data_IF_639494835912
#
_entry.id   IF_639494835912
#
_cell.length_a   1.000
_cell.length_b   1.000
_cell.length_c   1.000
_cell.angle_alpha   90.00
_cell.angle_beta   90.00
_cell.angle_gamma   90.00
#
_symmetry.space_group_name_H-M   'P 1'
#
loop_
_entity.id
_entity.type
_entity.pdbx_description
1 polymer ?
#
# COMPACT_ATOMS: atom_id res chain seq x y z
N UNK A 1 -20.54 47.97 -71.94
CA UNK A 1 -21.37 46.96 -70.91
C UNK A 1 -20.23 45.97 -70.49
N UNK A 2 -20.44 45.29 -69.72
CA UNK A 2 -20.15 43.72 -69.24
C UNK A 2 -18.55 43.55 -69.39
N UNK A 3 -18.03 43.81 -67.72
CA UNK A 3 -16.87 43.65 -67.66
C UNK A 3 -17.16 41.86 -66.63
N UNK A 4 -16.45 40.54 -66.57
CA UNK A 4 -17.03 40.06 -66.42
C UNK A 4 -15.78 39.98 -64.94
N UNK A 5 -16.29 39.11 -63.74
CA UNK A 5 -15.30 39.09 -62.46
C UNK A 5 -14.38 37.82 -62.13
N UNK A 6 -13.14 37.85 -62.07
CA UNK A 6 -12.29 37.35 -62.24
C UNK A 6 -12.21 36.42 -60.63
N UNK A 7 -12.52 35.53 -60.81
CA UNK A 7 -12.31 34.45 -59.80
C UNK A 7 -11.16 34.09 -58.57
N UNK A 8 -11.03 33.92 -57.50
CA UNK A 8 -10.39 34.16 -56.34
C UNK A 8 -8.95 33.17 -56.89
N UNK A 9 -7.77 33.94 -56.40
CA UNK A 9 -6.29 33.16 -56.61
C UNK A 9 -6.20 32.37 -55.62
N UNK A 10 -5.36 31.44 -55.19
CA UNK A 10 -4.97 29.72 -54.58
C UNK A 10 -4.26 30.66 -54.05
N UNK A 11 -4.80 30.77 -51.89
CA UNK A 11 -4.04 30.71 -51.25
C UNK A 11 -2.33 30.21 -51.41
N UNK A 12 -1.25 30.73 -50.70
CA UNK A 12 0.03 30.09 -50.34
C UNK A 12 -0.31 28.71 -49.36
N UNK A 13 0.92 28.07 -49.02
CA UNK A 13 0.87 27.16 -48.13
C UNK A 13 1.08 27.76 -46.72
N UNK A 14 1.17 27.36 -45.52
CA UNK A 14 1.25 27.85 -44.48
C UNK A 14 2.36 27.51 -44.39
N UNK A 15 3.18 28.41 -43.04
CA UNK A 15 4.72 28.35 -43.16
C UNK A 15 4.83 27.05 -42.16
N UNK A 16 6.16 25.87 -41.92
CA UNK A 16 6.07 24.73 -41.13
C UNK A 16 6.24 25.45 -39.54
N UNK A 17 5.51 24.33 -39.04
CA UNK A 17 5.25 24.40 -37.47
C UNK A 17 6.63 24.49 -37.01
N UNK A 18 6.89 25.46 -36.19
CA UNK A 18 7.48 25.63 -35.16
C UNK A 18 7.79 24.65 -34.25
N UNK A 19 8.84 22.79 -34.29
CA UNK A 19 8.64 22.55 -32.97
C UNK A 19 9.24 22.62 -31.91
N UNK A 20 8.19 22.74 -31.07
CA UNK A 20 8.60 23.00 -29.67
C UNK A 20 9.82 22.45 -28.91
N UNK A 21 10.41 22.75 -28.38
CA UNK A 21 12.02 22.29 -28.02
C UNK A 21 10.58 20.95 -26.67
N UNK A 22 11.94 19.69 -26.88
CA UNK A 22 11.59 18.91 -26.55
C UNK A 22 11.15 19.07 -24.78
N UNK A 23 10.57 18.84 -23.77
CA UNK A 23 10.34 19.05 -22.68
C UNK A 23 11.46 18.07 -21.79
N UNK A 24 12.40 18.64 -21.40
CA UNK A 24 12.96 18.30 -20.58
C UNK A 24 12.73 17.20 -19.01
N UNK A 25 12.59 16.11 -19.33
CA UNK A 25 12.14 15.39 -17.86
C UNK A 25 13.15 15.36 -17.04
N UNK A 26 13.12 15.54 -15.47
CA UNK A 26 14.25 15.14 -15.10
C UNK A 26 14.77 14.21 -15.70
N UNK A 27 16.27 14.03 -15.74
CA UNK A 27 17.04 12.66 -15.59
C UNK A 27 17.20 12.21 -14.95
N UNK A 28 16.40 11.69 -14.34
CA UNK A 28 16.86 10.57 -13.15
C UNK A 28 17.52 9.92 -12.93
N UNK A 29 19.02 10.09 -12.05
CA UNK A 29 20.64 9.96 -11.96
C UNK A 29 20.46 8.13 -11.56
N UNK A 30 20.50 7.55 -12.19
CA UNK A 30 20.48 6.34 -11.99
C UNK A 30 21.55 5.60 -11.13
N UNK A 31 22.63 6.29 -11.13
CA UNK A 31 24.14 6.50 -9.98
C UNK A 31 23.38 6.09 -8.56
N UNK A 32 22.24 6.88 -8.45
CA UNK A 32 22.07 6.52 -7.20
C UNK A 32 21.39 5.47 -6.28
N UNK A 33 20.81 4.61 -7.73
CA UNK A 33 20.21 3.61 -7.66
C UNK A 33 21.63 2.03 -7.61
N UNK A 34 22.71 3.13 -7.54
CA UNK A 34 23.82 1.49 -7.89
C UNK A 34 24.44 1.93 -6.43
N UNK A 35 24.10 2.80 -5.65
CA UNK A 35 25.10 2.91 -4.16
C UNK A 35 24.92 2.27 -3.24
N UNK A 36 23.05 1.67 -3.28
CA UNK A 36 22.48 0.72 -2.62
C UNK A 36 21.68 -0.62 -2.47
N UNK A 37 22.26 -0.94 -3.91
CA UNK A 37 22.18 -2.55 -4.42
C UNK A 37 22.79 -3.34 -2.91
N UNK A 38 21.64 -3.88 -2.09
CA UNK A 38 22.12 -5.54 -0.94
C UNK A 38 22.43 -6.35 -2.36
N UNK A 39 23.81 -7.30 -1.72
CA UNK A 39 23.55 -8.64 -2.58
C UNK A 39 22.85 -9.51 -2.72
N UNK A 40 21.95 -9.31 -3.92
CA UNK A 40 20.80 -10.21 -4.09
C UNK A 40 21.17 -11.91 -3.77
N UNK A 41 22.14 -12.34 -3.99
CA UNK A 41 22.75 -13.60 -4.19
C UNK A 41 22.83 -13.94 -2.40
N UNK A 42 22.75 -13.44 -1.53
CA UNK A 42 23.22 -13.58 -0.25
C UNK A 42 22.49 -14.72 0.77
N UNK A 43 21.33 -15.19 0.16
CA UNK A 43 20.36 -16.42 0.85
C UNK A 43 21.41 -17.46 0.91
N UNK A 44 22.45 -17.86 0.60
CA UNK A 44 23.25 -19.09 0.48
C UNK A 44 23.83 -19.30 1.66
N UNK A 45 24.13 -18.51 2.47
CA UNK A 45 25.15 -18.76 3.78
C UNK A 45 24.34 -18.91 5.21
N UNK A 46 23.04 -17.91 5.18
CA UNK A 46 22.12 -18.22 6.75
C UNK A 46 22.06 -19.77 6.58
N UNK A 47 22.90 -20.30 7.78
CA UNK A 47 22.33 -21.73 8.49
C UNK A 47 21.32 -21.63 9.16
N UNK A 48 20.14 -22.60 9.02
CA UNK A 48 19.39 -22.86 9.50
C UNK A 48 19.37 -22.94 11.09
N UNK A 49 19.24 -22.70 11.99
CA UNK A 49 19.52 -22.47 13.81
C UNK A 49 18.40 -24.14 14.02
N UNK A 50 18.85 -24.92 14.36
CA UNK A 50 17.58 -25.98 14.25
C UNK A 50 17.25 -25.75 15.90
N UNK A 51 16.22 -25.56 15.86
CA UNK A 51 15.17 -25.09 17.28
C UNK A 51 14.87 -26.23 17.32
N UNK A 52 15.27 -26.88 18.93
CA UNK A 52 14.35 -27.76 19.59
C UNK A 52 12.87 -27.31 20.05
N UNK A 53 12.04 -27.58 19.66
CA UNK A 53 10.65 -27.39 20.20
C UNK A 53 9.43 -27.29 19.35
N UNK A 54 8.07 -27.99 19.33
CA UNK A 54 7.41 -27.90 18.82
C UNK A 54 6.75 -26.61 19.58
N UNK A 55 6.10 -25.63 18.87
CA UNK A 55 5.22 -24.54 19.03
C UNK A 55 5.98 -23.47 19.39
N UNK A 56 5.75 -22.03 19.19
CA UNK A 56 6.29 -20.79 19.86
C UNK A 56 5.39 -20.44 21.47
N UNK A 57 5.97 -21.62 22.15
CA UNK A 57 5.18 -21.40 23.64
C UNK A 57 5.71 -19.94 24.51
N UNK A 58 4.76 -19.35 24.33
CA UNK A 58 5.60 -18.28 25.49
C UNK A 58 6.72 -18.55 26.36
N UNK A 59 7.89 -17.67 26.60
CA UNK A 59 8.85 -18.41 27.57
C UNK A 59 10.44 -18.79 26.73
N UNK A 60 9.84 -19.40 25.17
CA UNK A 60 10.71 -19.77 24.70
C UNK A 60 11.94 -18.72 24.27
N UNK A 61 13.12 -19.41 24.33
CA UNK A 61 14.44 -18.64 23.63
C UNK A 61 14.91 -18.84 22.64
N UNK A 62 14.93 -18.08 21.92
CA UNK A 62 14.97 -18.50 20.04
C UNK A 62 16.56 -18.00 19.79
N UNK A 63 17.73 -18.58 20.06
CA UNK A 63 18.95 -18.31 19.61
C UNK A 63 19.83 -18.24 18.40
N UNK A 64 19.84 -17.24 17.38
CA UNK A 64 20.38 -17.43 16.27
C UNK A 64 21.92 -16.16 16.38
N UNK A 65 22.55 -16.58 15.13
CA UNK A 65 23.29 -16.38 15.00
C UNK A 65 23.25 -14.94 13.99
N UNK A 66 23.75 -13.79 14.14
CA UNK A 66 23.61 -12.53 12.87
C UNK A 66 25.27 -12.34 12.26
N UNK A 67 25.16 -11.93 11.32
CA UNK A 67 26.88 -11.09 10.94
C UNK A 67 27.31 -12.30 10.42
N UNK A 68 28.84 -11.96 10.53
CA UNK A 68 29.61 -12.33 9.74
C UNK A 68 29.94 -12.76 8.25
N UNK A 69 29.26 -11.64 7.39
CA UNK A 69 29.77 -11.33 6.41
C UNK A 69 30.51 -9.69 6.34
N UNK A 70 31.36 -9.80 5.14
CA UNK A 70 32.56 -8.50 4.67
C UNK A 70 33.81 -8.86 5.80
N UNK A 71 33.96 -9.50 6.76
CA UNK A 71 34.69 -10.09 7.85
C UNK A 71 34.01 -9.40 9.01
N UNK A 72 32.93 -9.02 9.46
CA UNK A 72 32.22 -8.62 10.59
C UNK A 72 32.33 -9.97 11.49
N UNK A 73 32.04 -9.58 12.80
CA UNK A 73 32.12 -11.27 13.76
C UNK A 73 30.95 -11.33 13.83
N UNK A 74 30.87 -12.85 13.79
CA UNK A 74 29.48 -14.29 13.94
C UNK A 74 28.81 -13.06 15.34
N UNK A 75 27.95 -13.17 16.06
CA UNK A 75 27.27 -12.48 17.08
C UNK A 75 25.95 -13.27 17.27
N UNK A 76 26.25 -14.16 18.20
CA UNK A 76 24.50 -14.57 18.58
C UNK A 76 23.82 -13.72 19.36
N UNK A 77 22.75 -13.91 18.84
CA UNK A 77 21.08 -13.00 19.22
C UNK A 77 20.49 -13.96 19.75
N UNK A 78 19.81 -13.42 20.61
CA UNK A 78 18.56 -14.38 21.79
C UNK A 78 17.52 -13.65 21.94
N UNK A 79 16.32 -14.25 21.27
CA UNK A 79 14.73 -13.66 21.60
C UNK A 79 13.91 -14.53 22.29
N UNK A 80 13.81 -13.87 23.72
CA UNK A 80 12.50 -14.58 23.98
C UNK A 80 10.92 -14.13 23.79
N UNK A 81 10.66 -14.95 23.35
CA UNK A 81 8.93 -14.86 22.88
C UNK A 81 8.32 -14.81 23.73
N UNK A 82 7.11 -13.78 23.61
CA UNK A 82 6.18 -13.17 24.87
C UNK A 82 5.09 -13.79 24.59
N UNK A 83 4.17 -13.26 23.39
CA UNK A 83 3.28 -13.26 23.70
C UNK A 83 3.02 -13.63 21.52
N UNK A 84 1.78 -14.57 21.52
CA UNK A 84 1.37 -14.05 20.12
C UNK A 84 0.79 -13.15 19.71
N UNK A 85 0.96 -11.82 18.94
CA UNK A 85 0.22 -10.87 18.57
C UNK A 85 -0.73 -10.35 17.52
N UNK A 86 -0.40 -11.60 16.25
CA UNK A 86 -1.06 -12.03 15.28
C UNK A 86 -1.09 -13.43 14.66
N UNK A 87 -2.16 -13.62 13.93
CA UNK A 87 -2.23 -14.96 13.25
C UNK A 87 -2.96 -14.52 12.07
N UNK A 88 -2.38 -15.21 10.67
CA UNK A 88 -3.35 -15.19 9.52
C UNK A 88 -2.49 -16.70 8.71
N UNK A 89 -3.19 -16.53 8.12
CA UNK A 89 -3.04 -17.40 6.56
C UNK A 89 -1.32 -17.75 6.16
N UNK A 90 -0.68 -16.78 6.80
CA UNK A 90 0.81 -16.78 5.68
C UNK A 90 1.65 -17.45 7.29
N UNK A 91 0.87 -17.08 8.73
CA UNK A 91 1.79 -17.81 9.64
C UNK A 91 1.55 -16.67 11.08
N UNK A 92 2.65 -17.22 11.61
CA UNK A 92 2.61 -16.45 13.30
C UNK A 92 3.23 -15.44 13.45
N UNK A 93 2.64 -14.29 14.29
CA UNK A 93 3.76 -13.44 14.73
C UNK A 93 3.59 -13.11 15.97
N UNK A 94 4.86 -13.20 17.11
CA UNK A 94 4.78 -13.09 18.32
C UNK A 94 5.48 -11.81 18.47
N UNK A 95 5.29 -11.15 19.68
CA UNK A 95 5.87 -10.04 20.42
C UNK A 95 7.38 -11.06 21.06
N UNK A 96 8.93 -10.47 20.80
CA UNK A 96 9.54 -10.89 21.38
C UNK A 96 10.63 -9.68 22.29
N UNK A 97 11.43 -10.07 23.22
CA UNK A 97 12.65 -9.57 23.69
C UNK A 97 13.85 -9.80 23.03
N UNK A 98 14.06 -8.92 22.72
CA UNK A 98 15.99 -9.01 22.39
C UNK A 98 16.47 -9.10 23.92
N UNK A 99 17.64 -10.31 24.21
CA UNK A 99 18.02 -10.39 25.29
C UNK A 99 19.29 -9.81 25.69
N UNK A 100 19.88 -9.53 24.88
CA UNK A 100 21.35 -8.55 24.07
C UNK A 100 21.28 -7.38 23.96
N UNK A 101 20.50 -6.58 23.80
CA UNK A 101 19.87 -5.16 23.67
C UNK A 101 18.46 -4.48 24.65
N UNK A 102 17.79 -5.73 25.38
CA UNK A 102 16.49 -5.34 26.32
C UNK A 102 15.13 -5.11 25.12
N UNK A 103 15.66 -4.72 23.79
CA UNK A 103 14.47 -3.74 22.75
C UNK A 103 13.07 -5.36 22.51
N UNK A 104 12.12 -4.32 22.83
CA UNK A 104 10.89 -5.22 21.84
C UNK A 104 10.87 -5.59 20.41
N UNK A 105 10.51 -6.64 19.84
CA UNK A 105 10.40 -6.89 18.39
C UNK A 105 9.46 -7.37 18.09
N UNK A 106 8.78 -7.66 17.25
CA UNK A 106 8.33 -8.28 16.58
C UNK A 106 8.57 -9.16 15.16
N UNK A 107 8.35 -10.60 15.85
CA UNK A 107 8.77 -12.03 15.01
C UNK A 107 7.79 -12.28 14.00
N UNK A 108 7.86 -12.64 12.78
CA UNK A 108 7.21 -13.18 11.82
C UNK A 108 7.91 -14.25 11.44
N UNK A 109 7.08 -15.52 12.29
CA UNK A 109 7.23 -16.87 12.04
C UNK A 109 6.38 -17.13 10.49
N UNK A 110 6.94 -17.23 9.21
CA UNK A 110 6.10 -18.49 8.30
C UNK A 110 6.52 -19.56 7.37
N UNK A 111 5.70 -20.52 7.08
CA UNK A 111 7.04 -21.31 6.73
C UNK A 111 7.17 -21.08 5.38
N UNK A 112 8.74 -21.77 5.24
CA UNK A 112 9.35 -21.73 3.74
C UNK A 112 9.40 -22.89 3.37
N UNK A 113 9.10 -22.82 1.82
CA UNK A 113 9.26 -23.26 0.06
C UNK A 113 10.60 -23.15 -0.17
N UNK A 114 11.62 -24.53 0.18
CA UNK A 114 12.99 -24.20 -0.03
C UNK A 114 13.52 -23.98 -1.31
N UNK A 115 12.27 -24.14 -2.54
CA UNK A 115 12.20 -23.75 -3.88
C UNK A 115 12.63 -22.62 -4.01
N UNK A 116 11.64 -21.39 -3.47
CA UNK A 116 11.08 -19.85 -3.75
C UNK A 116 11.85 -19.37 -2.73
N UNK A 117 12.21 -18.43 -3.18
CA UNK A 117 12.70 -16.52 -2.02
C UNK A 117 11.39 -15.83 -2.02
N UNK A 118 10.96 -16.03 -0.53
CA UNK A 118 9.89 -15.05 -0.32
C UNK A 118 10.08 -13.66 -0.77
N UNK A 119 8.89 -13.74 -1.58
CA UNK A 119 8.55 -12.06 -1.81
C UNK A 119 8.89 -11.02 -0.76
N UNK A 120 8.12 -11.04 0.81
CA UNK A 120 7.92 -10.20 1.55
C UNK A 120 9.16 -9.82 1.70
N UNK A 121 10.29 -10.75 2.46
CA UNK A 121 11.50 -10.45 2.54
C UNK A 121 12.43 -9.90 1.88
N UNK A 122 11.86 -9.84 0.40
CA UNK A 122 12.69 -9.28 -0.75
C UNK A 122 12.16 -7.66 -0.87
N UNK A 123 11.12 -7.61 -0.38
CA UNK A 123 10.70 -6.31 -0.53
C UNK A 123 10.73 -5.33 0.58
N UNK A 124 10.88 -6.28 2.00
CA UNK A 124 10.71 -5.43 3.07
C UNK A 124 12.65 -5.12 2.98
N UNK A 125 13.12 -5.79 2.17
CA UNK A 125 14.81 -5.32 2.27
C UNK A 125 15.01 -4.03 1.63
N UNK A 126 14.35 -3.60 0.61
CA UNK A 126 14.61 -2.47 -0.05
C UNK A 126 13.14 -1.04 0.44
N UNK A 127 13.01 -1.24 1.19
CA UNK A 127 11.97 -0.02 1.82
C UNK A 127 12.85 0.08 3.63
N UNK A 128 12.96 1.54 3.65
CA UNK A 128 13.18 2.22 4.95
C UNK A 128 12.64 3.54 4.90
N UNK A 129 11.47 3.60 5.86
CA UNK A 129 10.92 5.06 5.68
C UNK A 129 9.90 4.42 7.05
N UNK A 130 10.10 6.16 7.59
CA UNK A 130 9.24 6.01 9.20
C UNK A 130 7.76 5.92 9.27
N UNK A 131 7.06 6.12 8.16
CA UNK A 131 5.66 5.23 8.06
C UNK A 131 5.82 3.46 7.58
N UNK A 132 6.47 2.93 7.33
CA UNK A 132 6.91 2.09 6.73
C UNK A 132 7.01 0.76 8.16
N UNK A 133 6.95 -0.20 8.17
CA UNK A 133 7.78 -1.27 9.24
C UNK A 133 9.21 -1.85 8.72
N UNK A 134 10.06 -1.93 9.45
CA UNK A 134 11.73 -1.67 9.07
C UNK A 134 11.58 -2.97 9.63
N UNK A 135 12.23 -3.82 8.62
CA UNK A 135 12.99 -5.13 9.00
C UNK A 135 14.61 -4.78 9.25
N UNK A 136 14.49 -5.54 10.65
CA UNK A 136 15.71 -5.64 11.49
C UNK A 136 17.01 -6.59 10.92
N UNK A 137 15.93 -7.50 10.53
CA UNK A 137 16.82 -8.60 10.10
C UNK A 137 15.89 -10.09 9.70
N UNK A 138 16.71 -10.99 9.19
CA UNK A 138 15.75 -12.33 9.32
C UNK A 138 16.63 -13.38 9.57
N UNK A 139 15.83 -15.00 10.05
CA UNK A 139 16.70 -15.98 10.42
C UNK A 139 15.74 -17.22 9.93
N UNK A 140 16.54 -18.28 9.40
CA UNK A 140 15.66 -19.67 9.55
C UNK A 140 16.18 -20.55 10.58
N UNK A 141 14.54 -21.32 11.04
CA UNK A 141 14.22 -22.14 12.09
C UNK A 141 13.57 -23.36 11.29
N UNK A 142 14.06 -24.57 11.62
CA UNK A 142 13.72 -25.73 11.18
C UNK A 142 13.13 -26.47 12.48
N UNK A 143 12.09 -27.34 12.47
CA UNK A 143 11.10 -27.93 13.59
C UNK A 143 11.86 -29.45 13.45
N UNK A 144 11.35 -30.17 14.69
CA UNK A 144 11.95 -31.28 14.81
C UNK A 144 11.11 -32.29 13.65
N UNK A 145 10.35 -31.77 12.42
CA UNK A 145 9.67 -32.33 11.12
C UNK A 145 10.29 -31.98 10.24
N UNK A 146 11.47 -31.46 10.20
CA UNK A 146 12.09 -30.79 8.60
C UNK A 146 11.51 -29.81 8.35
N UNK A 147 10.47 -29.30 8.87
CA UNK A 147 9.59 -27.83 8.24
C UNK A 147 10.78 -26.45 8.77
N UNK A 148 11.00 -25.71 7.16
CA UNK A 148 12.03 -25.14 7.40
C UNK A 148 10.66 -23.68 7.61
N UNK A 149 11.14 -22.44 8.05
CA UNK A 149 10.87 -21.55 8.51
C UNK A 149 11.36 -20.67 8.65
N UNK A 150 11.04 -19.29 7.81
CA UNK A 150 11.55 -17.99 7.94
C UNK A 150 10.97 -17.15 8.96
N UNK A 151 12.22 -16.37 9.48
CA UNK A 151 11.60 -15.85 10.91
C UNK A 151 11.87 -14.65 10.47
N UNK A 152 11.33 -13.34 9.88
CA UNK A 152 11.04 -11.82 10.19
C UNK A 152 11.30 -11.10 11.43
N UNK A 153 12.50 -10.49 11.25
CA UNK A 153 12.63 -9.64 12.72
C UNK A 153 12.23 -8.30 12.71
N UNK A 154 11.67 -7.80 12.89
CA UNK A 154 10.59 -6.36 12.59
C UNK A 154 11.17 -5.22 14.00
N UNK A 155 11.03 -4.18 13.90
CA UNK A 155 10.19 -3.00 14.68
C UNK A 155 9.19 -3.81 15.25
N UNK A 156 8.99 -3.55 17.07
CA UNK A 156 7.68 -4.07 17.50
C UNK A 156 7.22 -2.34 17.71
N UNK A 157 5.65 -1.90 17.26
CA UNK A 157 4.58 -1.31 17.41
C UNK A 157 3.38 -1.63 18.64
N UNK A 158 3.30 -0.80 19.25
CA UNK A 158 2.46 -1.55 20.41
C UNK A 158 0.86 -1.94 19.87
N UNK A 159 0.07 -1.05 19.23
CA UNK A 159 -1.18 -1.49 19.02
C UNK A 159 -1.24 -1.16 17.40
N UNK A 160 -2.62 -1.57 16.81
CA UNK A 160 -3.13 -1.36 15.17
C UNK A 160 -4.16 -0.27 15.72
N UNK A 161 -4.42 -0.25 14.47
CA UNK A 161 -5.33 0.81 13.64
C UNK A 161 -6.79 0.82 14.35
N UNK A 162 -6.94 -0.78 13.97
CA UNK A 162 -8.06 -1.15 14.24
C UNK A 162 -8.56 -1.33 15.63
N UNK A 163 -7.64 -1.89 16.55
CA UNK A 163 -7.73 -1.34 18.04
C UNK A 163 -7.70 -0.25 18.62
N UNK A 164 -7.48 0.61 17.98
CA UNK A 164 -7.64 2.04 18.55
C UNK A 164 -8.94 2.25 17.92
N UNK A 165 -9.33 2.29 16.73
CA UNK A 165 -10.64 2.12 16.46
C UNK A 165 -11.77 1.55 17.19
N UNK A 166 -11.55 0.22 17.36
CA UNK A 166 -12.74 -0.26 18.90
C UNK A 166 -12.61 0.26 19.80
N UNK A 167 -11.36 1.08 20.21
CA UNK A 167 -11.46 1.61 21.47
C UNK A 167 -12.50 2.61 21.74
N UNK A 168 -12.54 3.22 21.10
CA UNK A 168 -13.32 4.53 20.44
C UNK A 168 -14.85 4.51 20.10
N UNK A 169 -14.61 3.48 19.40
CA UNK A 169 -16.69 2.85 19.46
C UNK A 169 -16.78 2.17 20.85
N UNK A 170 -16.45 1.81 21.57
CA UNK A 170 -16.52 0.93 22.52
C UNK A 170 -16.59 1.62 23.97
N UNK A 171 -16.62 2.85 23.64
CA UNK A 171 -16.70 3.91 24.79
C UNK A 171 -17.74 4.79 23.97
N UNK A 172 -18.25 4.34 22.74
CA UNK A 172 -19.27 5.76 22.10
C UNK A 172 -18.72 6.65 22.04
N UNK A 173 -17.28 6.83 21.47
CA UNK A 173 -17.00 8.32 21.37
C UNK A 173 -16.43 8.25 20.02
N UNK A 174 -16.19 9.52 19.16
CA UNK A 174 -15.82 9.72 18.19
C UNK A 174 -13.96 9.99 18.33
N UNK A 175 -13.42 9.02 17.47
CA UNK A 175 -11.95 9.94 17.34
C UNK A 175 -11.59 11.32 17.05
N UNK A 176 -10.76 11.72 17.68
CA UNK A 176 -11.03 13.67 17.60
C UNK A 176 -10.15 13.95 16.22
N UNK A 177 -10.77 14.46 15.52
CA UNK A 177 -10.27 15.01 14.19
C UNK A 177 -8.62 15.26 13.88
N UNK A 178 -7.79 15.61 15.05
CA UNK A 178 -6.69 15.81 14.99
C UNK A 178 -5.93 14.46 14.61
N UNK A 179 -6.24 13.65 14.90
CA UNK A 179 -5.75 12.04 15.23
C UNK A 179 -6.40 11.52 13.63
N UNK A 180 -7.65 11.52 13.22
CA UNK A 180 -7.79 11.44 11.91
C UNK A 180 -7.23 11.97 11.00
N UNK A 181 -6.62 13.37 11.12
CA UNK A 181 -5.72 14.35 10.05
C UNK A 181 -4.12 13.32 10.06
N UNK A 182 -3.96 13.51 11.46
CA UNK A 182 -2.35 13.16 11.57
C UNK A 182 -2.26 11.45 11.32
N UNK A 183 -3.21 10.49 11.39
CA UNK A 183 -2.84 9.30 11.14
C UNK A 183 -3.20 9.21 9.51
N UNK A 184 -4.00 9.43 8.73
CA UNK A 184 -4.27 9.65 7.39
C UNK A 184 -3.00 10.30 6.60
N UNK A 185 -2.77 11.21 6.94
CA UNK A 185 -1.30 11.97 6.65
C UNK A 185 -0.48 11.11 6.04
N UNK A 186 0.15 10.20 8.01
CA UNK A 186 0.67 9.30 7.97
C UNK A 186 0.72 8.07 6.95
N UNK A 187 -0.44 7.49 6.87
CA UNK A 187 -0.31 6.93 6.20
C UNK A 187 -0.41 7.17 4.22
N UNK A 188 -0.79 8.35 4.12
CA UNK A 188 -0.46 8.79 2.72
C UNK A 188 0.92 8.68 2.38
N UNK A 189 1.62 9.14 3.20
CA UNK A 189 2.73 9.44 3.20
C UNK A 189 3.78 7.91 3.22
N UNK A 190 3.45 6.99 3.70
CA UNK A 190 4.12 5.65 3.86
C UNK A 190 3.31 5.12 2.58
N UNK A 191 2.47 5.58 1.65
CA UNK A 191 2.15 5.03 0.61
C UNK A 191 2.70 5.59 -0.56
N UNK A 192 2.42 6.63 -0.54
CA UNK A 192 3.80 7.68 -1.51
C UNK A 192 4.58 7.03 -1.70
N UNK A 193 5.63 6.66 -0.53
CA UNK A 193 6.88 6.55 -0.34
C UNK A 193 7.29 5.22 -1.26
N UNK A 194 6.30 3.75 -0.84
CA UNK A 194 6.44 2.35 -1.19
C UNK A 194 5.70 2.50 -3.17
N UNK A 195 5.05 3.51 -3.08
CA UNK A 195 4.43 3.24 -4.86
C UNK A 195 5.47 3.92 -5.81
N UNK A 196 6.39 4.96 -5.39
CA UNK A 196 7.18 5.65 -6.08
C UNK A 196 8.56 5.17 -5.82
N UNK A 197 8.92 4.82 -4.64
CA UNK A 197 10.54 4.27 -4.40
C UNK A 197 10.80 3.37 -5.22
N UNK A 198 9.82 2.05 -4.38
CA UNK A 198 10.18 0.46 -4.79
C UNK A 198 9.34 -0.12 -5.98
N UNK A 199 8.00 0.95 -6.44
CA UNK A 199 7.52 0.88 -7.54
C UNK A 199 6.04 -0.58 -6.60
N UNK A 200 6.12 -0.43 -5.05
CA UNK A 200 5.54 -1.73 -4.89
C UNK A 200 3.92 -1.11 -4.25
N UNK A 201 2.86 -2.01 -4.99
CA UNK A 201 1.75 -1.93 -4.21
C UNK A 201 0.72 -2.98 -3.19
N UNK A 202 1.10 -2.53 -2.12
CA UNK A 202 0.49 -3.18 -0.80
C UNK A 202 -0.23 -4.28 -0.90
N UNK A 203 -1.60 -3.92 -1.85
CA UNK A 203 -2.55 -4.90 -2.14
C UNK A 203 -3.85 -5.50 -0.95
N UNK A 204 -3.47 -4.90 0.78
CA UNK A 204 -4.21 -5.13 1.47
C UNK A 204 -3.97 -4.21 2.92
N UNK A 205 -4.58 -3.13 2.48
CA UNK A 205 -4.21 -1.48 3.53
C UNK A 205 -5.27 -1.48 3.96
N UNK A 206 -5.66 -1.83 5.32
CA UNK A 206 -6.51 -1.80 6.04
C UNK A 206 -6.48 -1.92 8.07
N UNK A 207 -7.28 -1.01 8.82
CA UNK A 207 -6.70 -1.05 10.01
C UNK A 207 -5.62 -1.62 10.86
N UNK A 208 -5.93 -3.19 10.36
CA UNK A 208 -5.25 -3.73 10.53
C UNK A 208 -3.96 -4.11 10.68
N UNK A 209 -3.47 -3.70 8.87
CA UNK A 209 -2.34 -3.30 8.62
C UNK A 209 -1.59 -2.03 8.83
N UNK A 210 -2.15 -1.45 9.83
CA UNK A 210 -1.46 0.21 9.50
C UNK A 210 -1.44 -0.03 11.23
N UNK A 211 -0.09 -0.14 12.21
CA UNK A 211 0.31 0.01 13.32
C UNK A 211 0.52 1.43 13.84
N UNK A 212 -0.12 1.70 15.27
CA UNK A 212 0.33 3.14 15.74
C UNK A 212 0.84 2.60 17.06
N UNK A 213 1.82 3.80 17.09
CA UNK A 213 2.10 3.96 18.67
C UNK A 213 1.07 4.95 18.98
N UNK A 214 0.52 4.90 20.29
CA UNK A 214 -0.60 5.87 20.88
C UNK A 214 0.21 6.96 21.61
N UNK A 215 1.36 6.46 22.18
CA UNK A 215 2.10 7.69 22.95
C UNK A 215 2.76 8.99 21.90
N UNK A 216 3.12 8.40 20.56
CA UNK A 216 3.76 8.95 19.92
C UNK A 216 2.94 9.60 18.11
N UNK A 217 2.26 8.92 18.34
CA UNK A 217 1.21 8.48 17.23
C UNK A 217 1.48 8.79 15.88
N UNK A 218 2.73 7.95 15.60
CA UNK A 218 3.71 7.26 14.59
C UNK A 218 2.73 5.96 14.62
N UNK A 219 2.50 6.12 13.08
CA UNK A 219 1.47 5.20 12.43
C UNK A 219 2.87 4.51 11.18
N UNK A 220 2.41 3.37 10.99
CA UNK A 220 3.49 2.74 10.05
C UNK A 220 2.85 1.51 9.34
N UNK A 221 2.99 0.93 8.09
CA UNK A 221 2.05 0.37 7.45
C UNK A 221 3.26 -0.99 7.43
N UNK A 222 2.27 -1.99 7.76
CA UNK A 222 2.64 -3.54 7.58
C UNK A 222 2.32 -4.28 7.36
N UNK A 223 2.90 -5.84 6.66
CA UNK A 223 2.47 -7.01 6.27
C UNK A 223 2.35 -6.75 4.74
N UNK A 224 3.23 -6.99 4.62
CA UNK A 224 4.03 -6.84 2.96
C UNK A 224 3.48 -8.46 2.37
N UNK A 225 3.19 -9.28 2.84
CA UNK A 225 3.13 -10.42 2.13
C UNK A 225 2.06 -10.90 1.04
N UNK A 226 1.37 -9.75 1.00
CA UNK A 226 0.37 -9.52 -0.36
C UNK A 226 1.12 -8.59 -1.10
N UNK A 227 2.33 -7.91 -0.69
CA UNK A 227 2.11 -6.45 -1.69
C UNK A 227 3.27 -7.48 -3.15
N UNK A 228 3.35 -6.92 -3.60
CA UNK A 228 3.46 -6.78 -5.51
C UNK A 228 4.43 -5.80 -5.96
N UNK A 229 5.96 -5.46 -6.49
CA UNK A 229 5.98 -4.75 -7.58
C UNK A 229 4.57 -4.96 -9.11
N UNK A 230 3.95 -3.76 -9.03
CA UNK A 230 3.67 -3.91 -10.33
C UNK A 230 4.28 -3.57 -11.89
N UNK A 231 3.99 -4.26 -12.55
CA UNK A 231 4.30 -4.28 -14.02
C UNK A 231 3.66 -4.28 -14.80
N UNK A 232 3.36 -3.22 -15.89
CA UNK A 232 2.53 -2.53 -17.23
C UNK A 232 2.71 -3.53 -17.41
N UNK A 233 1.71 -4.47 -18.29
CA UNK A 233 0.77 -5.46 -19.32
C UNK A 233 0.98 -6.94 -18.57
N UNK A 234 1.76 -6.88 -17.04
CA UNK A 234 1.44 -7.90 -16.63
C UNK A 234 0.20 -8.45 -15.30
N UNK A 235 -0.79 -9.37 -15.87
CA UNK A 235 -1.85 -10.06 -15.26
C UNK A 235 -1.14 -10.05 -13.96
N UNK A 236 -2.53 -9.80 -12.89
CA UNK A 236 -2.10 -9.99 -11.75
C UNK A 236 -3.90 -10.75 -11.06
N UNK A 237 -3.47 -11.20 -9.96
CA UNK A 237 -4.54 -11.99 -9.19
C UNK A 237 -5.91 -11.16 -8.91
N UNK A 238 -6.91 -10.78 -8.74
CA UNK A 238 -8.02 -9.74 -8.50
C UNK A 238 -8.47 -9.92 -7.57
N UNK A 239 -9.12 -11.53 -7.03
CA UNK A 239 -9.29 -11.64 -5.79
C UNK A 239 -8.46 -11.22 -4.59
N UNK A 240 -7.68 -10.24 -4.55
CA UNK A 240 -7.13 -10.02 -3.18
C UNK A 240 -7.53 -8.43 -2.39
N UNK A 241 -6.86 -8.00 -1.74
CA UNK A 241 -7.30 -6.98 -0.57
C UNK A 241 -8.84 -7.36 0.51
N UNK A 242 -8.89 -7.27 1.31
CA UNK A 242 -9.83 -7.59 2.65
C UNK A 242 -10.69 -6.48 2.07
N UNK A 243 -12.13 -7.43 2.18
CA UNK A 243 -12.92 -7.31 1.55
C UNK A 243 -13.69 -5.71 1.56
N UNK A 244 -13.55 -5.19 2.91
CA UNK A 244 -14.35 -3.41 3.02
C UNK A 244 -13.51 -2.68 2.70
N UNK A 245 -12.25 -2.66 1.86
CA UNK A 245 -11.53 -2.26 1.56
C UNK A 245 -10.77 -2.45 0.34
N UNK A 246 -11.64 -3.19 -0.39
CA UNK A 246 -11.62 -3.99 -1.51
C UNK A 246 -11.24 -2.82 -2.99
N UNK A 247 -10.84 -2.38 -3.99
CA UNK A 247 -11.27 -1.65 -4.75
C UNK A 247 -12.43 -2.09 -5.93
N UNK A 248 -13.19 -0.94 -6.57
CA UNK A 248 -13.99 -1.58 -7.37
C UNK A 248 -13.93 -2.44 -8.79
N UNK A 249 -12.92 -1.81 -9.25
CA UNK A 249 -11.71 -2.82 -10.06
C UNK A 249 -11.54 -4.09 -10.04
N UNK A 250 -10.95 -4.75 -8.66
CA UNK A 250 -10.79 -6.03 -8.32
C UNK A 250 -12.39 -6.05 -8.12
N UNK A 251 -13.36 -5.93 -7.53
CA UNK A 251 -14.50 -6.29 -7.55
C UNK A 251 -15.16 -6.80 -8.39
N UNK A 252 -14.83 -6.16 -9.45
CA UNK A 252 -14.73 -6.51 -11.10
C UNK A 252 -14.27 -7.17 -12.08
N UNK A 253 -13.05 -7.94 -11.22
CA UNK A 253 -12.10 -9.32 -11.73
C UNK A 253 -10.96 -8.66 -12.59
N UNK A 254 -10.45 -7.17 -12.61
CA UNK A 254 -9.51 -6.75 -13.45
C UNK A 254 -7.94 -7.43 -12.82
N UNK A 255 -7.29 -7.67 -13.83
CA UNK A 255 -6.43 -8.15 -13.58
C UNK A 255 -4.79 -6.87 -14.08
N UNK A 256 -5.48 -5.78 -14.82
CA UNK A 256 -4.54 -4.96 -14.85
C UNK A 256 -4.63 -3.47 -13.96
N UNK A 257 -4.92 -3.69 -12.49
CA UNK A 257 -4.74 -2.60 -12.20
C UNK A 257 -3.41 -2.07 -11.65
N UNK A 258 -3.58 -0.93 -10.64
CA UNK A 258 -2.16 -0.02 -10.24
C UNK A 258 -2.15 0.08 -8.87
N UNK A 259 -1.14 0.82 -8.69
CA UNK A 259 -1.41 1.29 -7.04
C UNK A 259 -2.35 1.85 -6.48
N UNK A 260 -3.12 2.55 -7.88
CA UNK A 260 -4.22 3.39 -7.38
C UNK A 260 -5.24 2.44 -5.89
N UNK A 261 -5.44 1.27 -6.06
CA UNK A 261 -5.94 0.55 -5.40
C UNK A 261 -6.19 0.25 -3.59
N UNK A 262 -4.36 0.89 -3.59
CA UNK A 262 -4.32 1.17 -2.08
C UNK A 262 -4.74 2.22 -1.63
N UNK A 263 -4.89 3.65 -2.52
CA UNK A 263 -5.14 4.77 -2.09
C UNK A 263 -6.95 4.95 -2.21
N UNK A 264 -7.91 3.74 -2.87
CA UNK A 264 -9.25 3.42 -2.33
C UNK A 264 -9.21 2.75 -1.10
N UNK A 265 -7.92 1.75 -0.53
CA UNK A 265 -8.44 1.18 0.97
C UNK A 265 -7.95 2.17 1.75
N UNK A 266 -7.51 2.85 1.64
CA UNK A 266 -6.54 3.92 2.81
C UNK A 266 -7.73 5.09 2.37
N UNK A 267 -8.23 5.50 1.75
CA UNK A 267 -9.86 6.05 1.34
C UNK A 267 -11.28 5.54 2.29
N UNK A 268 -11.54 4.30 2.32
CA UNK A 268 -12.05 4.14 3.05
C UNK A 268 -11.45 3.95 4.24
N UNK A 269 -10.37 3.27 4.79
CA UNK A 269 -9.56 3.35 5.87
C UNK A 269 -9.93 4.75 6.82
N UNK A 270 -9.88 5.99 6.06
CA UNK A 270 -10.02 7.38 6.31
C UNK A 270 -12.07 7.14 6.65
N UNK A 271 -12.45 7.35 5.56
CA UNK A 271 -14.13 7.43 6.00
C UNK A 271 -14.50 6.84 7.28
N UNK A 272 -13.86 5.34 7.60
CA UNK A 272 -13.80 4.62 9.10
C UNK A 272 -13.38 5.14 10.21
N UNK A 273 -12.28 6.02 10.03
CA UNK A 273 -11.57 6.75 11.09
C UNK A 273 -13.22 8.32 11.31
N UNK A 274 -13.61 8.46 10.32
CA UNK A 274 -14.36 9.55 10.79
C UNK A 274 -15.73 9.07 11.27
N UNK A 275 -16.60 7.75 10.89
CA UNK A 275 -17.57 7.53 11.21
C UNK A 275 -17.47 5.94 11.98
N UNK A 276 -16.29 6.01 12.17
CA UNK A 276 -15.99 5.01 13.67
C UNK A 276 -16.64 3.21 13.28
N UNK A 277 -16.88 3.07 12.32
CA UNK A 277 -16.98 1.71 11.54
C UNK A 277 -17.07 2.03 10.33
N UNK A 278 -17.12 0.84 9.33
CA UNK A 278 -16.25 0.35 8.27
C UNK A 278 -17.44 0.91 7.21
N UNK A 279 -16.73 1.41 5.99
CA UNK A 279 -17.64 2.59 5.31
C UNK A 279 -18.78 1.62 4.39
N UNK A 280 -18.08 0.26 3.74
CA UNK A 280 -18.63 -0.63 3.10
C UNK A 280 -18.83 -2.23 3.51
N UNK A 281 -19.73 -2.26 4.22
CA UNK A 281 -19.61 -3.88 5.22
C UNK A 281 -20.02 -4.37 4.46
N UNK A 282 -19.97 -4.90 2.94
CA UNK A 282 -20.40 -6.06 2.06
C UNK A 282 -20.14 -7.37 2.68
N UNK A 283 -21.32 -8.05 2.62
CA UNK A 283 -21.26 -9.62 2.90
C UNK A 283 -20.21 -10.87 1.94
N UNK A 284 -20.28 -10.27 0.82
CA UNK A 284 -19.90 -10.44 -0.68
C UNK A 284 -19.57 -9.91 -1.60
N UNK A 285 -18.84 -10.60 -2.77
CA UNK A 285 -18.50 -9.73 -3.58
C UNK A 285 -19.59 -8.32 -4.36
N UNK A 286 -20.86 -9.16 -4.12
CA UNK A 286 -22.51 -8.42 -5.22
C UNK A 286 -22.43 -7.55 -4.17
N UNK A 287 -22.96 -7.72 -2.94
CA UNK A 287 -22.96 -6.72 -1.89
C UNK A 287 -21.85 -6.00 -1.39
N UNK A 288 -20.24 -5.83 -1.89
CA UNK A 288 -19.53 -5.08 -1.19
C UNK A 288 -20.29 -3.73 -2.41
N UNK A 289 -20.36 -4.48 -4.20
CA UNK A 289 -20.49 -3.42 -4.62
C UNK A 289 -21.76 -2.39 -4.21
N UNK A 290 -22.59 -3.42 -4.24
CA UNK A 290 -24.03 -2.63 -3.84
C UNK A 290 -23.80 -1.42 -2.87
N UNK A 291 -23.09 -1.47 -1.56
CA UNK A 291 -22.92 -0.83 -0.55
C UNK A 291 -21.53 0.82 -1.35
N UNK A 292 -20.84 0.42 -2.29
CA UNK A 292 -20.16 1.44 -2.81
C UNK A 292 -21.44 2.25 -3.54
N UNK A 293 -21.85 1.67 -4.57
CA UNK A 293 -23.07 2.29 -5.48
C UNK A 293 -24.02 3.29 -4.07
N UNK A 294 -24.13 2.33 -3.11
CA UNK A 294 -25.49 3.13 -2.25
C UNK A 294 -24.75 4.76 -2.14
N UNK A 295 -23.47 4.63 -1.69
CA UNK A 295 -22.62 5.93 -0.37
C UNK A 295 -22.18 6.73 -2.16
N UNK A 296 -21.59 6.37 -3.39
CA UNK A 296 -21.57 7.13 -4.98
C UNK A 296 -22.73 8.01 -5.44
N UNK A 297 -23.66 7.18 -4.81
CA UNK A 297 -25.18 7.82 -5.77
C UNK A 297 -25.77 8.67 -4.87
N UNK A 298 -25.29 8.94 -3.42
CA UNK A 298 -25.57 9.77 -2.36
C UNK A 298 -24.26 11.04 -2.56
N UNK A 299 -23.62 10.91 -2.97
CA UNK A 299 -22.45 11.37 -3.56
C UNK A 299 -23.19 12.63 -4.83
N UNK A 300 -22.82 11.68 -5.51
CA UNK A 300 -23.54 12.24 -7.45
C UNK A 300 -24.87 13.31 -6.56
N UNK A 301 -25.52 12.78 -6.03
CA UNK A 301 -26.50 13.41 -5.65
C UNK A 301 -26.42 14.49 -4.78
N UNK A 302 -25.98 14.92 -3.54
CA UNK A 302 -25.81 15.58 -3.19
C UNK A 302 -24.45 16.73 -3.78
N UNK A 303 -24.02 16.74 -4.77
CA UNK A 303 -22.61 17.44 -5.55
C UNK A 303 -23.84 17.93 -6.48
N UNK A 304 -24.77 17.13 -7.32
CA UNK A 304 -25.73 17.86 -7.77
C UNK A 304 -26.36 18.83 -7.35
N UNK A 305 -27.27 18.41 -6.10
CA UNK A 305 -27.81 19.44 -5.31
C UNK A 305 -27.42 20.72 -4.65
N UNK A 306 -26.25 20.54 -4.42
CA UNK A 306 -24.90 21.46 -4.39
C UNK A 306 -24.73 22.65 -5.52
N UNK A 307 -24.63 21.64 -6.48
CA UNK A 307 -24.31 22.16 -8.14
C UNK A 307 -25.36 23.06 -8.38
N UNK A 308 -26.88 22.90 -8.00
CA UNK A 308 -27.86 23.14 -8.03
C UNK A 308 -28.64 24.65 -7.68
N UNK A 309 -28.29 24.48 -6.26
CA UNK A 309 -28.04 25.62 -4.96
C UNK A 309 -27.09 26.57 -5.16
N UNK A 310 -25.63 26.26 -5.56
CA UNK A 310 -24.59 27.00 -5.65
C UNK A 310 -24.86 27.78 -6.93
N UNK A 311 -25.71 27.74 -7.89
CA UNK A 311 -25.81 28.61 -9.29
C UNK A 311 -26.25 29.53 -8.82
N UNK A 312 -27.33 30.27 -7.31
CA UNK A 312 -27.53 31.68 -7.18
C UNK A 312 -26.29 32.43 -6.78
N UNK A 313 -25.09 31.95 -6.66
CA UNK A 313 -23.64 32.76 -6.21
C UNK A 313 -22.47 32.49 -7.03
N UNK A 314 -22.07 33.65 -8.29
CA UNK A 314 -21.18 33.17 -8.73
C UNK A 314 -19.73 33.69 -8.39
N UNK A 315 -19.21 32.35 -8.02
CA UNK A 315 -17.68 32.10 -7.94
C UNK A 315 -16.77 30.99 -7.57
N UNK A 316 -17.63 29.98 -7.27
CA UNK A 316 -16.97 28.60 -7.11
C UNK A 316 -17.72 27.46 -7.92
N UNK A 317 -16.68 27.56 -9.32
CA UNK A 317 -16.76 26.71 -10.63
C UNK A 317 -15.73 26.26 -11.19
N UNK A 318 -14.29 26.68 -10.66
CA UNK A 318 -12.76 27.09 -10.90
C UNK A 318 -11.85 25.59 -10.98
N UNK A 319 -12.55 24.94 -9.54
CA UNK A 319 -11.37 23.83 -8.78
C UNK A 319 -11.70 23.01 -8.77
N UNK A 320 -13.09 22.11 -9.56
CA UNK A 320 -13.64 20.69 -9.53
C UNK A 320 -13.04 20.23 -10.99
N UNK A 321 -12.88 20.75 -11.63
CA UNK A 321 -12.44 20.30 -13.67
C UNK A 321 -11.22 19.94 -13.60
N UNK A 322 -10.21 19.90 -12.80
CA UNK A 322 -8.98 19.13 -12.70
C UNK A 322 -8.58 18.14 -11.96
N UNK A 323 -9.51 16.99 -11.59
CA UNK A 323 -9.12 15.60 -11.22
C UNK A 323 -9.91 14.77 -12.76
N UNK A 324 -10.43 15.20 -13.05
CA UNK A 324 -10.63 14.56 -14.55
C UNK A 324 -9.84 14.86 -15.48
N UNK A 325 -9.09 15.71 -15.60
CA UNK A 325 -8.74 15.98 -17.15
C UNK A 325 -6.86 14.94 -16.80
N UNK A 326 -6.59 14.27 -16.14
CA UNK A 326 -5.58 13.62 -15.64
C UNK A 326 -5.29 12.09 -16.02
N UNK A 327 -6.31 11.63 -16.54
CA UNK A 327 -6.94 10.16 -16.60
C UNK A 327 -7.09 9.81 -17.77
N UNK A 328 -7.72 10.75 -18.57
CA UNK A 328 -7.90 10.45 -20.04
C UNK A 328 -8.28 11.01 -21.31
N UNK A 329 -6.71 11.40 -21.64
CA UNK A 329 -6.15 11.17 -22.98
C UNK A 329 -6.02 9.96 -23.56
N UNK A 330 -6.87 8.89 -24.34
CA UNK A 330 -6.53 8.31 -25.41
C UNK A 330 -7.95 7.31 -25.44
N UNK A 331 -8.19 7.86 -27.17
CA UNK A 331 -9.34 6.63 -27.90
C UNK A 331 -10.91 7.25 -27.69
N UNK A 332 -11.47 7.95 -28.49
CA UNK A 332 -12.40 7.67 -29.54
C UNK A 332 -13.83 8.43 -29.35
N UNK A 333 -13.45 9.23 -29.92
CA UNK A 333 -14.99 9.17 -31.35
C UNK A 333 -16.34 9.38 -30.25
N UNK A 334 -17.17 10.85 -29.45
CA UNK A 334 -18.44 10.80 -29.30
C UNK A 334 -19.01 10.45 -31.04
N UNK A 335 -20.49 9.71 -30.92
CA UNK A 335 -21.20 9.88 -31.64
C UNK A 335 -22.58 10.54 -31.15
N UNK A 336 -23.04 11.18 -31.46
CA UNK A 336 -24.51 12.11 -31.15
C UNK A 336 -25.36 10.58 -30.86
N UNK A 337 -26.11 10.85 -30.15
CA UNK A 337 -27.67 10.36 -30.17
C UNK A 337 -28.37 10.67 -28.41
N UNK A 338 -29.18 11.59 -28.28
CA UNK A 338 -30.03 11.54 -27.89
C UNK A 338 -31.17 12.56 -28.82
N UNK A 339 -32.05 12.41 -29.54
CA UNK A 339 -33.04 13.09 -30.32
C UNK A 339 -34.62 12.35 -29.75
N UNK A 340 -35.19 12.21 -29.32
CA UNK A 340 -36.74 12.08 -28.87
C UNK A 340 -37.04 12.27 -27.20
#
# INVERSE_FOLDING_TARGET
MASMPLGPQPQPPPPPQAQAPPSQQPHFDNDLLKRHRPDMDSDKEMSAAVIQGNDAVTGHIISTTIGGKNGEPKQTISYMAERVVGTGSFGIVFQAKCLETGETVAIKKVLQDRRYKNRELQLMRLMDHPNVISLKHCFFSTTSKDELFLNLVMEYVPETMYRVLKHYSSMNQRMPLIYVKLYTYQIFRGLAYIHTVPGVCHRDVKPQNLLVDPLTHQVKLCDFGSAKVLVKGEANISYICSRYYRAPELIFGATEYTTSIDIWSAGCVLAELLLGQPLFPGENAVDQLVEIIKVSNIIYAKTIYQGLFCSNNHEIMCELGSWYSYSGRNSMHESKLYGF
#
